data_IF_996611341425
#
_entry.id   IF_996611341425
#
_cell.length_a   1.000
_cell.length_b   1.000
_cell.length_c   1.000
_cell.angle_alpha   90.00
_cell.angle_beta   90.00
_cell.angle_gamma   90.00
#
_symmetry.space_group_name_H-M   'P 1'
#
loop_
_entity.id
_entity.type
_entity.pdbx_description
1 polymer ?
#
# COMPACT_ATOMS: atom_id res chain seq x y z
N UNK A 1 -41.02 18.01 69.12
CA UNK A 1 -41.65 19.63 68.96
C UNK A 1 -41.95 19.57 67.45
N UNK A 2 -43.41 19.06 67.14
CA UNK A 2 -43.65 19.83 65.48
C UNK A 2 -42.70 19.16 64.36
N UNK A 3 -43.94 17.82 63.99
CA UNK A 3 -45.24 18.16 62.91
C UNK A 3 -44.97 18.84 61.90
N UNK A 4 -45.19 17.93 60.12
CA UNK A 4 -46.52 17.55 60.08
C UNK A 4 -46.37 16.94 58.99
N UNK A 5 -46.82 15.84 58.48
CA UNK A 5 -47.17 15.49 57.12
C UNK A 5 -47.59 15.82 55.46
N UNK A 6 -48.27 15.28 54.93
CA UNK A 6 -49.02 13.72 54.10
C UNK A 6 -48.83 13.63 53.16
N UNK A 7 -49.12 12.36 52.15
CA UNK A 7 -49.73 11.34 52.95
C UNK A 7 -50.24 10.73 51.51
N UNK A 8 -50.62 9.06 51.48
CA UNK A 8 -51.54 8.34 50.42
C UNK A 8 -50.80 7.68 49.42
N UNK A 9 -51.28 6.76 48.90
CA UNK A 9 -51.71 5.39 49.46
C UNK A 9 -52.76 4.63 48.67
N UNK A 10 -52.92 3.62 48.15
CA UNK A 10 -54.01 3.17 47.64
C UNK A 10 -54.13 3.02 45.89
N UNK A 11 -54.07 2.10 45.12
CA UNK A 11 -54.39 1.10 45.00
C UNK A 11 -56.30 0.78 44.59
N UNK A 12 -56.23 -0.34 43.69
CA UNK A 12 -57.43 -1.25 42.59
C UNK A 12 -57.65 -0.77 41.34
N UNK A 13 -57.64 -1.29 40.41
CA UNK A 13 -58.19 -2.48 40.17
C UNK A 13 -58.64 -2.39 39.13
N UNK A 14 -59.05 -3.54 38.14
CA UNK A 14 -60.22 -4.36 37.36
C UNK A 14 -59.98 -4.24 35.72
N UNK A 15 -59.79 -5.87 34.99
CA UNK A 15 -60.78 -6.06 34.61
C UNK A 15 -61.04 -5.79 33.02
N UNK A 16 -61.17 -6.71 32.20
CA UNK A 16 -62.06 -7.10 30.59
C UNK A 16 -61.48 -6.70 29.68
N UNK A 17 -61.32 -7.18 28.69
CA UNK A 17 -62.07 -8.27 27.85
C UNK A 17 -61.47 -8.99 26.59
N UNK A 18 -62.08 -9.78 25.94
CA UNK A 18 -61.50 -11.00 24.85
C UNK A 18 -62.18 -10.17 23.86
N UNK A 19 -61.42 -10.32 22.39
CA UNK A 19 -62.22 -11.46 21.45
C UNK A 19 -61.17 -11.13 19.72
N UNK A 20 -60.58 -12.31 19.64
CA UNK A 20 -60.59 -12.90 17.77
C UNK A 20 -60.17 -11.93 16.97
N UNK A 21 -59.01 -12.15 15.87
CA UNK A 21 -59.48 -13.24 15.38
C UNK A 21 -57.59 -13.29 14.34
N UNK A 22 -56.44 -14.02 13.90
CA UNK A 22 -55.69 -14.00 12.50
C UNK A 22 -56.14 -14.07 12.01
N UNK A 23 -55.22 -13.54 10.93
CA UNK A 23 -53.40 -14.17 10.76
C UNK A 23 -53.44 -13.70 9.10
N UNK A 24 -52.11 -12.95 9.06
CA UNK A 24 -51.15 -12.71 8.33
C UNK A 24 -50.85 -11.41 7.55
N UNK A 25 -49.76 -10.88 7.34
CA UNK A 25 -48.14 -11.35 7.31
C UNK A 25 -47.16 -10.22 7.06
N UNK A 26 -46.18 -9.97 8.22
CA UNK A 26 -44.75 -9.11 7.21
C UNK A 26 -44.33 -8.62 8.88
N UNK A 27 -42.91 -8.47 9.07
CA UNK A 27 -41.99 -8.04 10.32
C UNK A 27 -42.16 -6.68 10.44
N UNK A 28 -42.57 -5.71 11.06
CA UNK A 28 -42.08 -4.54 11.83
C UNK A 28 -40.50 -5.20 12.24
N UNK A 29 -39.49 -4.60 12.19
CA UNK A 29 -38.38 -4.81 12.74
C UNK A 29 -38.67 -3.46 14.02
N UNK A 30 -38.31 -4.12 15.02
CA UNK A 30 -37.74 -2.96 16.32
C UNK A 30 -36.69 -2.05 16.26
N UNK A 31 -37.08 -1.31 16.05
CA UNK A 31 -36.13 0.27 16.34
C UNK A 31 -35.79 0.16 17.71
N UNK A 32 -34.44 -0.28 17.65
CA UNK A 32 -33.66 -0.09 19.09
C UNK A 32 -33.25 1.46 18.81
N UNK A 33 -33.68 2.17 20.02
CA UNK A 33 -32.96 3.11 20.36
C UNK A 33 -31.70 3.46 20.79
N UNK A 34 -30.98 4.30 19.74
CA UNK A 34 -29.66 4.89 19.77
C UNK A 34 -29.67 5.87 20.77
N UNK A 35 -28.50 5.85 21.35
CA UNK A 35 -28.18 7.06 22.40
C UNK A 35 -27.35 7.85 22.01
N UNK A 36 -27.36 9.00 22.59
CA UNK A 36 -27.00 10.08 21.71
C UNK A 36 -25.37 10.41 21.74
N UNK A 37 -24.72 10.04 20.45
CA UNK A 37 -23.33 9.88 20.58
C UNK A 37 -23.10 8.87 19.37
N UNK A 38 -23.94 8.27 18.49
CA UNK A 38 -23.50 6.93 17.61
C UNK A 38 -24.09 7.86 15.79
N UNK A 39 -23.17 7.74 15.40
CA UNK A 39 -23.19 8.22 13.49
C UNK A 39 -23.07 7.09 13.03
N UNK A 40 -24.42 6.62 12.16
CA UNK A 40 -24.33 5.30 11.59
C UNK A 40 -23.31 5.79 10.09
N UNK A 41 -22.87 5.01 9.35
CA UNK A 41 -22.20 4.79 8.15
C UNK A 41 -23.12 5.41 7.11
N UNK A 42 -21.86 6.65 6.73
CA UNK A 42 -22.04 7.11 5.34
C UNK A 42 -22.62 6.46 3.98
N UNK A 43 -23.83 6.22 3.79
CA UNK A 43 -24.31 5.50 1.82
C UNK A 43 -24.43 7.04 1.31
N UNK A 44 -24.05 7.01 0.19
CA UNK A 44 -24.24 8.35 -0.28
C UNK A 44 -26.03 8.23 -0.42
N UNK A 45 -26.16 10.06 -0.51
CA UNK A 45 -27.61 10.33 -0.61
C UNK A 45 -28.14 9.96 -1.64
N UNK A 46 -29.41 9.24 -2.24
CA UNK A 46 -30.15 9.26 -3.52
C UNK A 46 -31.07 10.49 -3.80
N UNK A 47 -30.79 10.49 -5.10
CA UNK A 47 -31.28 12.02 -5.97
C UNK A 47 -32.78 12.02 -5.32
N UNK A 48 -33.27 13.50 -5.22
CA UNK A 48 -34.55 13.83 -4.46
C UNK A 48 -35.94 13.98 -5.79
N UNK A 49 -36.61 12.66 -6.43
CA UNK A 49 -37.51 12.80 -7.04
C UNK A 49 -38.46 13.75 -7.17
N UNK A 50 -38.46 15.28 -6.08
CA UNK A 50 -39.22 16.25 -6.32
C UNK A 50 -38.19 17.52 -6.93
N UNK A 51 -36.90 17.32 -7.65
CA UNK A 51 -35.81 18.18 -8.26
C UNK A 51 -36.17 18.29 -9.49
N UNK A 52 -37.11 18.13 -10.15
CA UNK A 52 -36.70 18.07 -12.00
C UNK A 52 -35.96 17.04 -12.32
N UNK A 53 -35.82 16.96 -13.82
CA UNK A 53 -35.17 15.68 -14.64
C UNK A 53 -33.79 15.90 -13.93
N UNK A 54 -33.15 14.71 -13.78
CA UNK A 54 -31.76 14.85 -13.31
C UNK A 54 -31.28 15.27 -14.86
N UNK A 55 -30.39 16.23 -14.57
CA UNK A 55 -29.22 16.42 -15.89
C UNK A 55 -28.16 15.42 -16.29
N UNK A 56 -28.82 14.52 -17.52
CA UNK A 56 -28.05 13.62 -17.82
C UNK A 56 -26.84 13.87 -18.17
N UNK A 57 -25.87 13.66 -17.65
CA UNK A 57 -24.22 13.92 -18.03
C UNK A 57 -23.93 13.33 -20.05
N UNK A 58 -24.28 14.41 -20.71
CA UNK A 58 -24.29 14.52 -21.99
C UNK A 58 -22.81 13.64 -22.39
N UNK A 59 -22.86 12.50 -22.85
CA UNK A 59 -22.13 11.71 -23.35
C UNK A 59 -22.09 12.48 -24.56
N UNK A 60 -20.86 13.72 -25.20
CA UNK A 60 -21.06 14.26 -26.33
C UNK A 60 -20.47 13.16 -27.05
N UNK A 61 -20.74 12.55 -27.80
CA UNK A 61 -20.55 11.60 -29.31
C UNK A 61 -20.95 12.96 -30.32
N UNK A 62 -19.89 13.42 -30.62
CA UNK A 62 -19.84 13.97 -31.96
C UNK A 62 -18.96 13.54 -32.81
N UNK A 63 -19.57 13.02 -34.26
CA UNK A 63 -19.11 12.34 -34.73
C UNK A 63 -17.85 13.88 -35.93
N UNK A 64 -16.54 13.35 -36.10
CA UNK A 64 -15.67 14.27 -36.73
C UNK A 64 -14.57 13.60 -37.29
N UNK A 65 -14.57 12.89 -38.41
CA UNK A 65 -13.40 12.03 -38.58
C UNK A 65 -12.04 12.69 -38.76
N UNK A 66 -11.12 12.52 -38.05
CA UNK A 66 -9.62 12.75 -37.68
C UNK A 66 -9.07 11.73 -36.73
N UNK A 67 -7.89 10.72 -37.51
CA UNK A 67 -7.24 9.96 -36.37
C UNK A 67 -6.23 10.45 -35.28
N UNK A 68 -7.25 10.31 -34.22
CA UNK A 68 -6.66 11.12 -32.40
C UNK A 68 -8.16 10.30 -32.03
N UNK A 69 -7.21 8.86 -31.79
CA UNK A 69 -8.02 8.06 -30.65
C UNK A 69 -7.21 8.84 -29.25
N UNK A 70 -8.82 9.35 -28.12
CA UNK A 70 -8.42 9.68 -27.36
C UNK A 70 -7.61 8.97 -26.60
N UNK A 71 -6.11 8.92 -26.25
CA UNK A 71 -5.69 7.94 -25.81
C UNK A 71 -6.03 7.95 -24.07
N UNK A 72 -6.23 7.30 -23.29
CA UNK A 72 -6.32 6.84 -22.02
C UNK A 72 -5.47 8.29 -21.54
N UNK A 73 -5.77 8.92 -20.51
CA UNK A 73 -5.43 9.86 -19.35
C UNK A 73 -4.43 9.40 -18.33
N UNK A 74 -4.48 7.43 -18.52
CA UNK A 74 -3.41 6.32 -17.90
C UNK A 74 -2.44 6.14 -19.45
N UNK A 75 -1.02 6.77 -18.67
CA UNK A 75 -0.24 6.59 -19.28
C UNK A 75 0.43 5.29 -19.32
N UNK A 76 -0.38 4.37 -18.86
CA UNK A 76 0.86 2.73 -18.85
C UNK A 76 -0.22 2.34 -19.98
N UNK A 77 -1.46 2.77 -20.40
CA UNK A 77 -2.69 2.29 -20.96
C UNK A 77 -2.19 3.02 -22.33
N UNK A 78 -1.50 4.09 -22.77
CA UNK A 78 -1.03 4.75 -24.16
C UNK A 78 -0.01 4.22 -24.33
N UNK A 79 1.13 4.01 -23.39
CA UNK A 79 2.16 2.73 -24.13
C UNK A 79 1.62 1.33 -24.32
N UNK A 80 1.01 1.14 -23.52
CA UNK A 80 0.32 -0.25 -24.03
C UNK A 80 -0.09 -0.25 -25.42
N UNK A 81 -1.03 0.71 -25.90
CA UNK A 81 -1.18 1.11 -27.49
C UNK A 81 -0.21 1.14 -28.39
N UNK A 82 0.89 1.16 -28.27
CA UNK A 82 2.24 1.75 -28.72
C UNK A 82 2.95 0.18 -28.34
N UNK A 83 2.55 -0.21 -28.40
CA UNK A 83 3.04 -1.94 -28.10
C UNK A 83 3.61 -2.25 -29.60
N UNK A 84 4.98 -2.94 -29.42
CA UNK A 84 5.43 -3.86 -30.50
C UNK A 84 4.69 -5.33 -30.78
N UNK A 85 5.08 -5.61 -32.08
CA UNK A 85 4.41 -7.43 -31.92
C UNK A 85 5.33 -8.27 -31.77
N UNK A 86 5.06 -9.30 -31.01
CA UNK A 86 5.78 -9.92 -30.06
C UNK A 86 6.94 -10.87 -30.96
N UNK A 87 6.63 -10.62 -32.10
CA UNK A 87 7.52 -11.49 -33.06
C UNK A 87 9.03 -10.15 -33.10
N UNK A 88 8.57 -9.61 -33.39
CA UNK A 88 9.69 -7.73 -33.85
C UNK A 88 9.85 -7.77 -32.05
N UNK A 89 9.73 -8.17 -31.23
CA UNK A 89 10.33 -8.09 -29.96
C UNK A 89 11.34 -9.47 -30.01
N UNK A 90 11.12 -10.07 -30.14
CA UNK A 90 11.95 -11.34 -29.77
C UNK A 90 13.13 -11.41 -30.71
N UNK A 91 12.91 -10.56 -31.84
CA UNK A 91 13.82 -10.72 -33.12
C UNK A 91 15.21 -9.48 -32.58
N UNK A 92 14.79 -8.25 -32.41
CA UNK A 92 15.56 -7.89 -31.70
C UNK A 92 16.78 -7.74 -30.85
N UNK A 93 18.01 -7.61 -31.69
CA UNK A 93 19.07 -7.87 -31.39
C UNK A 93 19.46 -6.47 -30.04
N UNK A 94 20.24 -7.24 -29.14
CA UNK A 94 20.99 -5.93 -28.13
C UNK A 94 21.87 -4.80 -28.49
N UNK A 95 21.70 -3.48 -28.61
CA UNK A 95 21.76 -2.26 -29.09
C UNK A 95 23.33 -2.27 -28.21
N UNK A 96 24.53 -2.02 -29.06
CA UNK A 96 25.77 -0.92 -28.31
C UNK A 96 24.95 -0.01 -27.56
N UNK A 97 25.75 0.39 -26.35
CA UNK A 97 25.55 1.37 -25.24
C UNK A 97 25.54 2.77 -26.37
N UNK A 98 26.14 3.07 -26.59
CA UNK A 98 26.21 4.30 -27.43
C UNK A 98 24.09 4.43 -28.65
N UNK A 99 24.23 3.81 -28.86
CA UNK A 99 22.57 3.37 -29.62
C UNK A 99 21.63 3.69 -28.64
N UNK A 100 21.87 3.04 -27.16
CA UNK A 100 21.31 2.91 -26.12
C UNK A 100 21.04 4.62 -26.02
N UNK A 101 22.17 4.93 -25.32
CA UNK A 101 22.67 6.61 -24.86
C UNK A 101 21.87 7.33 -26.08
N UNK A 102 22.02 7.15 -27.04
CA UNK A 102 21.18 8.03 -28.96
C UNK A 102 19.65 8.12 -28.51
N UNK A 103 19.10 6.48 -28.35
CA UNK A 103 17.35 6.36 -28.50
C UNK A 103 17.03 7.39 -26.87
N UNK A 104 17.66 7.41 -25.79
CA UNK A 104 17.49 7.87 -24.80
C UNK A 104 17.28 9.33 -24.80
N UNK A 105 18.32 9.76 -25.19
CA UNK A 105 18.55 11.39 -25.91
C UNK A 105 17.30 11.93 -26.33
N UNK A 106 17.02 11.13 -27.38
CA UNK A 106 15.55 11.18 -28.24
C UNK A 106 14.21 11.28 -26.85
N UNK A 107 14.42 10.03 -26.23
CA UNK A 107 13.41 10.16 -24.98
C UNK A 107 13.17 11.47 -24.44
N UNK A 108 14.07 11.42 -24.14
CA UNK A 108 14.82 12.62 -22.68
C UNK A 108 14.00 13.84 -23.31
N UNK A 109 14.39 14.19 -24.60
CA UNK A 109 13.93 15.51 -25.46
C UNK A 109 12.95 15.45 -25.44
N UNK A 110 11.78 14.59 -25.67
CA UNK A 110 10.29 14.42 -25.83
C UNK A 110 9.43 14.39 -24.83
N UNK A 111 10.00 14.34 -23.76
CA UNK A 111 9.52 14.44 -22.27
C UNK A 111 9.61 15.92 -21.82
N UNK A 112 10.87 16.69 -21.80
CA UNK A 112 10.76 18.10 -22.14
C UNK A 112 9.86 19.04 -22.60
N UNK A 113 9.84 18.49 -23.89
CA UNK A 113 8.71 19.30 -24.84
C UNK A 113 7.32 19.11 -24.35
N UNK A 114 7.14 17.51 -23.92
CA UNK A 114 5.98 17.83 -23.27
C UNK A 114 5.41 18.18 -22.08
N UNK A 115 6.30 18.24 -21.16
CA UNK A 115 6.19 18.60 -20.44
C UNK A 115 5.84 20.54 -20.08
N UNK A 116 6.72 21.12 -21.06
CA UNK A 116 6.96 22.10 -21.58
C UNK A 116 5.63 22.98 -21.82
N UNK A 117 5.32 21.93 -23.10
CA UNK A 117 3.36 22.24 -23.28
C UNK A 117 2.26 22.20 -22.76
N UNK A 118 2.35 20.98 -21.97
CA UNK A 118 1.50 20.88 -20.40
C UNK A 118 1.58 22.47 -19.80
N UNK A 119 2.82 22.69 -19.25
CA UNK A 119 2.97 23.66 -17.99
C UNK A 119 2.53 25.26 -19.19
N UNK A 120 2.34 25.09 -20.22
CA UNK A 120 2.14 26.03 -21.36
C UNK A 120 0.23 26.07 -21.56
N UNK A 121 0.02 24.95 -21.84
CA UNK A 121 -1.64 24.73 -21.23
C UNK A 121 -2.07 24.95 -20.11
N UNK A 122 -1.60 24.39 -19.12
CA UNK A 122 -2.04 24.98 -18.28
C UNK A 122 -2.02 26.63 -17.69
N UNK A 123 -1.17 27.13 -18.03
CA UNK A 123 -0.84 28.27 -17.84
C UNK A 123 -2.17 29.41 -18.89
N UNK A 124 -2.30 28.94 -19.72
CA UNK A 124 -3.43 29.22 -20.74
C UNK A 124 -4.76 29.27 -20.39
N UNK A 125 -5.37 28.20 -19.64
CA UNK A 125 -6.05 27.73 -19.23
C UNK A 125 -6.92 28.76 -18.10
N UNK A 126 -6.22 29.30 -17.77
CA UNK A 126 -6.42 30.25 -16.92
C UNK A 126 -8.15 29.70 -15.54
N UNK A 127 -7.98 28.49 -15.48
CA UNK A 127 -8.97 27.74 -14.77
C UNK A 127 -8.82 28.48 -13.08
N UNK A 128 -9.88 28.19 -12.34
CA UNK A 128 -9.97 28.43 -11.04
C UNK A 128 -8.69 27.56 -10.16
N UNK A 129 -8.63 26.23 -10.76
CA UNK A 129 -7.79 25.10 -10.38
C UNK A 129 -6.48 25.53 -10.52
N UNK A 130 -6.05 25.41 -11.75
CA UNK A 130 -4.72 26.48 -12.07
C UNK A 130 -3.96 27.59 -11.18
N UNK A 131 -5.16 28.66 -11.16
CA UNK A 131 -4.72 29.89 -10.14
C UNK A 131 -4.56 28.99 -8.78
N UNK A 132 -5.77 28.23 -8.27
CA UNK A 132 -5.16 27.44 -6.94
C UNK A 132 -3.78 26.95 -6.69
N UNK A 133 -3.72 26.28 -7.33
CA UNK A 133 -2.01 25.83 -7.48
C UNK A 133 -0.82 26.31 -8.18
N UNK A 134 -1.05 27.38 -8.32
CA UNK A 134 0.30 28.33 -8.75
C UNK A 134 -0.17 28.97 -6.68
N UNK A 135 -0.77 29.17 -6.78
CA UNK A 135 -0.86 30.14 -4.86
C UNK A 135 -0.53 29.04 -4.19
N UNK A 136 -0.91 28.02 -4.04
CA UNK A 136 -0.19 26.86 -2.96
C UNK A 136 0.95 26.97 -3.46
N UNK A 137 1.46 26.91 -4.48
CA UNK A 137 3.11 26.93 -5.36
C UNK A 137 3.92 27.87 -4.37
N UNK A 138 3.17 29.24 -4.41
CA UNK A 138 3.97 30.37 -3.85
C UNK A 138 3.80 30.28 -2.18
N UNK A 139 2.55 30.00 -1.49
CA UNK A 139 2.66 30.93 -0.08
C UNK A 139 2.13 29.60 0.61
N UNK A 140 1.50 28.37 -0.56
CA UNK A 140 1.12 27.47 0.43
C UNK A 140 1.27 26.42 1.64
N UNK A 141 0.63 26.17 2.71
CA UNK A 141 1.50 25.08 3.42
C UNK A 141 2.43 23.71 3.10
N UNK A 142 3.01 22.94 3.97
CA UNK A 142 3.75 22.07 3.52
C UNK A 142 2.64 20.99 3.08
N UNK A 143 0.91 21.05 4.03
CA UNK A 143 0.15 19.83 3.50
C UNK A 143 -0.41 20.61 2.10
N UNK A 144 -0.66 21.64 2.19
CA UNK A 144 -1.25 21.96 0.68
C UNK A 144 -0.21 21.82 -0.18
N UNK A 145 0.88 22.00 -0.02
CA UNK A 145 1.98 21.57 -1.38
C UNK A 145 2.08 20.29 -1.85
N UNK A 146 1.93 19.02 -0.39
CA UNK A 146 1.67 17.70 -1.01
C UNK A 146 0.13 17.61 -1.56
N UNK A 147 -0.63 18.08 -1.23
CA UNK A 147 -1.69 17.66 -1.71
C UNK A 147 -1.67 18.15 -3.20
N UNK A 148 -1.29 19.57 -3.31
CA UNK A 148 -1.37 20.00 -5.24
C UNK A 148 -0.17 19.43 -5.88
N UNK A 149 0.99 19.20 -5.03
CA UNK A 149 1.46 17.97 -5.84
C UNK A 149 0.78 16.45 -6.09
N UNK A 150 0.10 15.99 -5.24
CA UNK A 150 -0.70 14.67 -5.28
C UNK A 150 -1.45 14.83 -6.51
N UNK A 151 -2.76 15.88 -6.37
CA UNK A 151 -3.47 16.48 -7.77
C UNK A 151 -2.81 16.46 -9.18
N UNK A 152 -2.09 17.08 -9.08
CA UNK A 152 -0.79 17.11 -10.52
C UNK A 152 -0.68 15.77 -11.04
N UNK A 153 0.11 15.34 -10.21
CA UNK A 153 0.47 14.04 -10.75
C UNK A 153 -0.51 13.25 -10.86
N UNK A 154 -1.70 12.80 -10.80
CA UNK A 154 -3.09 12.24 -10.55
C UNK A 154 -3.51 12.97 -11.91
N UNK A 155 -3.12 13.46 -12.22
CA UNK A 155 -3.84 14.71 -13.49
C UNK A 155 -3.40 13.68 -14.55
N UNK A 156 -1.85 14.51 -15.15
CA UNK A 156 -0.90 13.74 -16.08
C UNK A 156 0.20 13.77 -14.99
N UNK A 157 0.54 12.65 -14.86
CA UNK A 157 1.60 11.87 -14.02
C UNK A 157 3.19 11.97 -15.27
N UNK A 158 2.54 11.59 -16.63
CA UNK A 158 3.99 12.21 -17.59
C UNK A 158 4.70 13.71 -17.38
N UNK A 159 3.43 14.48 -17.40
CA UNK A 159 4.03 16.16 -17.64
C UNK A 159 4.00 16.36 -15.73
N UNK A 160 3.99 15.76 -15.04
CA UNK A 160 4.14 16.24 -13.80
C UNK A 160 4.88 15.42 -12.83
N UNK A 161 6.34 14.66 -13.41
CA UNK A 161 7.00 13.63 -12.77
C UNK A 161 8.07 14.71 -11.78
N UNK A 162 8.19 15.80 -11.72
CA UNK A 162 8.43 16.54 -10.73
C UNK A 162 8.12 16.50 -9.44
N UNK A 163 6.76 16.33 -9.42
CA UNK A 163 5.87 16.18 -8.31
C UNK A 163 6.17 15.25 -7.49
N UNK A 164 6.40 14.02 -8.23
CA UNK A 164 6.68 12.78 -7.69
C UNK A 164 7.99 12.58 -7.08
N UNK A 165 8.82 13.53 -8.02
CA UNK A 165 10.29 13.79 -7.09
C UNK A 165 10.30 14.83 -6.16
N UNK A 166 9.43 15.87 -5.85
CA UNK A 166 9.02 16.60 -4.47
C UNK A 166 8.35 15.62 -3.69
N UNK A 167 7.69 14.88 -3.66
CA UNK A 167 7.24 14.03 -2.57
C UNK A 167 8.21 12.81 -2.21
N UNK A 168 8.91 12.49 -3.06
CA UNK A 168 9.83 11.44 -2.66
C UNK A 168 11.17 12.02 -1.85
N UNK A 169 11.41 12.87 -2.16
CA UNK A 169 12.57 14.36 -1.44
C UNK A 169 12.23 14.19 -0.38
N UNK A 170 10.97 14.58 0.13
CA UNK A 170 10.35 14.57 1.66
C UNK A 170 10.44 13.68 2.47
N UNK A 171 10.65 12.22 2.00
CA UNK A 171 10.40 10.85 2.80
C UNK A 171 12.47 10.73 3.03
N UNK A 172 13.14 11.13 1.61
CA UNK A 172 14.57 11.20 1.87
C UNK A 172 15.48 11.65 3.09
N UNK A 173 14.88 13.42 3.13
CA UNK A 173 14.81 13.95 4.19
C UNK A 173 14.17 14.09 5.25
N UNK A 174 13.16 13.05 5.54
CA UNK A 174 12.56 12.21 7.24
C UNK A 174 13.89 11.22 7.43
N UNK A 175 14.39 10.61 6.47
CA UNK A 175 15.31 9.41 7.22
C UNK A 175 16.44 10.02 7.70
N UNK A 176 17.20 11.15 7.43
CA UNK A 176 17.82 12.23 7.79
C UNK A 176 17.88 12.64 9.13
N UNK A 177 17.36 14.16 9.07
CA UNK A 177 16.53 14.87 10.12
C UNK A 177 15.52 15.69 10.07
N UNK A 178 14.46 15.94 10.82
CA UNK A 178 13.31 17.02 11.20
C UNK A 178 12.06 16.18 9.88
N UNK A 179 11.23 17.01 9.52
CA UNK A 179 10.35 16.32 8.03
C UNK A 179 9.27 15.66 8.20
N UNK A 180 9.62 14.59 9.37
CA UNK A 180 9.00 13.50 9.48
C UNK A 180 7.26 13.66 9.53
N UNK A 181 6.66 14.71 9.80
CA UNK A 181 4.94 14.76 9.94
C UNK A 181 4.88 15.13 8.11
N UNK A 182 5.44 15.61 7.63
CA UNK A 182 5.60 15.70 6.01
C UNK A 182 5.81 14.22 5.43
N UNK A 183 6.50 13.69 5.79
CA UNK A 183 6.64 12.64 5.39
C UNK A 183 5.62 11.34 5.54
N UNK A 184 4.75 11.29 6.88
CA UNK A 184 3.58 10.67 6.88
C UNK A 184 2.75 10.93 5.90
N UNK A 185 2.17 12.46 5.75
CA UNK A 185 1.75 12.63 4.75
C UNK A 185 2.23 12.17 3.13
N UNK A 186 3.27 12.21 3.05
CA UNK A 186 3.59 11.77 1.33
C UNK A 186 3.98 10.52 1.16
N UNK A 187 3.83 9.72 2.29
CA UNK A 187 3.90 8.35 2.69
C UNK A 187 2.93 7.96 2.10
N UNK A 188 1.11 8.17 2.44
CA UNK A 188 0.10 8.39 1.88
C UNK A 188 -0.40 8.93 0.73
N UNK A 189 0.43 9.66 0.30
CA UNK A 189 0.32 10.40 -1.29
C UNK A 189 0.92 9.49 -2.37
N UNK A 190 2.17 9.06 -1.73
CA UNK A 190 2.86 8.48 -2.74
C UNK A 190 2.39 6.67 -3.38
N UNK A 191 1.84 6.25 -2.25
CA UNK A 191 0.74 4.88 -2.20
C UNK A 191 -0.49 4.84 -2.89
N UNK A 192 -0.87 6.20 -2.43
CA UNK A 192 -2.20 6.52 -3.61
C UNK A 192 -1.90 6.24 -5.19
N UNK A 193 -0.84 6.93 -5.45
CA UNK A 193 -0.15 7.81 -6.70
C UNK A 193 0.44 6.57 -7.21
N UNK A 194 0.87 5.80 -6.56
CA UNK A 194 1.47 4.40 -7.21
C UNK A 194 0.74 3.51 -7.28
N UNK A 195 -0.18 3.65 -6.33
CA UNK A 195 -1.07 2.20 -6.71
C UNK A 195 -2.09 2.11 -7.73
N UNK A 196 -2.49 4.00 -7.89
CA UNK A 196 -4.30 4.18 -8.62
C UNK A 196 -3.83 5.10 -9.76
N UNK A 197 -2.17 5.59 -10.27
CA UNK A 197 -2.08 6.16 -11.17
C UNK A 197 -0.80 5.64 -11.98
N UNK A 198 0.26 5.58 -11.35
CA UNK A 198 1.37 4.69 -11.85
C UNK A 198 1.85 3.73 -12.16
N UNK A 199 1.34 2.60 -11.75
CA UNK A 199 1.76 1.16 -11.77
C UNK A 199 0.89 0.52 -12.03
N UNK A 200 1.42 -0.17 -13.45
CA UNK A 200 0.45 -1.13 -13.69
C UNK A 200 -0.13 -2.12 -13.04
N UNK A 201 -1.71 -3.02 -13.45
CA UNK A 201 -2.30 -3.98 -12.57
C UNK A 201 -1.47 -5.20 -12.50
N UNK A 202 -1.74 -5.49 -14.16
CA UNK A 202 -1.44 -7.04 -14.42
C UNK A 202 0.29 -7.13 -14.88
N UNK A 203 1.10 -6.33 -15.02
CA UNK A 203 2.45 -6.06 -15.53
C UNK A 203 3.04 -5.44 -14.53
N UNK A 204 4.74 -5.77 -14.27
CA UNK A 204 5.85 -5.53 -13.55
C UNK A 204 6.57 -4.64 -14.95
N UNK A 205 6.67 -3.32 -13.99
CA UNK A 205 7.35 -1.84 -14.88
C UNK A 205 8.95 -2.74 -15.70
N UNK A 206 9.55 -2.22 -16.87
CA UNK A 206 10.68 -2.29 -17.39
C UNK A 206 11.62 -1.33 -17.03
N UNK A 207 13.09 -1.20 -16.95
CA UNK A 207 14.04 -0.55 -17.70
C UNK A 207 14.22 0.24 -18.79
N UNK A 208 14.29 1.17 -19.27
CA UNK A 208 15.41 1.42 -20.63
C UNK A 208 15.46 0.73 -21.33
N UNK A 209 16.93 0.03 -20.71
CA UNK A 209 17.54 -0.62 -21.31
C UNK A 209 16.40 -2.20 -21.60
N UNK A 210 15.98 -2.40 -20.86
CA UNK A 210 15.27 -3.82 -20.65
C UNK A 210 13.97 -3.79 -22.14
N UNK A 211 13.60 -2.79 -22.73
CA UNK A 211 12.91 -2.53 -23.52
C UNK A 211 13.02 -2.75 -24.68
N UNK A 212 12.50 -3.43 -25.87
CA UNK A 212 13.14 -3.88 -27.41
C UNK A 212 13.38 -2.21 -27.89
N UNK A 213 14.85 -1.65 -27.79
CA UNK A 213 15.39 -0.82 -28.43
C UNK A 213 15.54 -0.98 -30.04
N UNK A 214 15.91 -2.12 -30.18
CA UNK A 214 16.06 -1.96 -31.63
C UNK A 214 15.24 -1.96 -32.58
N UNK A 215 14.31 -2.58 -32.05
CA UNK A 215 12.71 -2.74 -32.96
C UNK A 215 11.98 -1.49 -32.62
N UNK A 216 12.37 -0.45 -32.05
CA UNK A 216 12.05 0.91 -31.46
C UNK A 216 11.40 1.50 -32.94
N UNK A 217 11.84 1.63 -33.60
CA UNK A 217 11.08 1.89 -35.16
C UNK A 217 10.52 1.22 -36.28
N UNK A 218 10.55 0.03 -36.15
CA UNK A 218 9.74 -1.37 -36.41
C UNK A 218 8.19 -0.74 -36.73
N UNK A 219 7.37 -0.01 -35.93
CA UNK A 219 6.00 0.94 -35.77
C UNK A 219 6.06 2.50 -35.98
N UNK A 220 4.97 2.96 -36.88
CA UNK A 220 5.27 4.63 -36.35
C UNK A 220 4.93 5.32 -34.99
N UNK A 221 4.93 6.31 -34.88
CA UNK A 221 5.39 6.77 -33.61
C UNK A 221 6.78 6.64 -32.40
N UNK A 222 7.56 5.78 -33.34
CA UNK A 222 8.31 6.02 -32.04
C UNK A 222 9.20 7.08 -31.30
N UNK A 223 9.38 7.78 -31.86
CA UNK A 223 9.83 9.05 -30.28
C UNK A 223 8.58 9.44 -29.14
N UNK A 224 6.87 8.78 -29.38
CA UNK A 224 6.07 8.25 -28.44
C UNK A 224 6.34 7.37 -27.54
N UNK A 225 6.44 6.56 -27.77
CA UNK A 225 6.72 4.95 -28.16
C UNK A 225 8.17 5.04 -26.94
N UNK A 226 9.58 5.13 -27.55
CA UNK A 226 10.46 5.92 -26.72
C UNK A 226 10.43 6.67 -25.38
N UNK A 227 9.68 7.80 -25.52
CA UNK A 227 9.22 8.85 -24.57
C UNK A 227 8.22 8.04 -23.47
N UNK A 228 7.18 7.33 -23.89
CA UNK A 228 6.94 6.50 -22.20
C UNK A 228 7.56 4.74 -22.34
N UNK A 229 7.98 4.66 -22.95
CA UNK A 229 9.31 3.39 -21.90
C UNK A 229 10.78 4.45 -21.33
N UNK A 230 10.91 5.75 -21.50
CA UNK A 230 11.37 6.76 -20.17
C UNK A 230 11.11 6.68 -19.13
N UNK A 231 9.53 6.88 -19.77
CA UNK A 231 8.76 7.38 -18.10
C UNK A 231 8.51 6.44 -17.45
N UNK A 232 8.73 4.90 -18.02
CA UNK A 232 8.49 3.77 -17.42
C UNK A 232 9.66 3.64 -16.40
N UNK A 233 10.85 3.78 -16.99
CA UNK A 233 12.09 3.64 -16.51
C UNK A 233 12.07 4.88 -15.15
N UNK A 234 11.89 5.92 -15.44
CA UNK A 234 11.73 7.03 -14.43
C UNK A 234 10.55 6.20 -13.16
N UNK A 235 9.57 6.08 -13.63
CA UNK A 235 8.89 5.54 -12.33
C UNK A 235 9.13 4.06 -11.56
N UNK A 236 9.97 3.22 -12.29
CA UNK A 236 10.48 2.11 -12.24
C UNK A 236 11.30 2.77 -10.98
N UNK A 237 12.41 3.55 -11.63
CA UNK A 237 13.73 4.01 -10.22
C UNK A 237 12.75 4.84 -9.06
N UNK A 238 11.54 5.60 -9.31
CA UNK A 238 11.09 6.35 -8.26
C UNK A 238 10.63 5.82 -7.61
N UNK A 239 10.15 4.19 -7.96
CA UNK A 239 9.07 3.55 -6.98
C UNK A 239 10.04 2.60 -6.02
N UNK A 240 11.36 1.83 -6.92
CA UNK A 240 12.38 1.29 -6.09
C UNK A 240 13.13 2.62 -5.06
N UNK A 241 13.17 3.45 -5.07
CA UNK A 241 13.63 4.80 -4.41
C UNK A 241 12.26 4.84 -2.90
N UNK A 242 11.23 4.59 -3.31
CA UNK A 242 10.17 4.72 -2.20
C UNK A 242 9.94 3.17 -1.30
N UNK A 243 10.62 2.19 -1.82
CA UNK A 243 10.14 1.28 -1.47
C UNK A 243 11.14 1.00 -0.27
N UNK A 244 12.25 1.53 -0.77
CA UNK A 244 13.82 1.72 0.23
C UNK A 244 13.28 2.54 1.06
N UNK A 245 12.83 3.71 1.24
CA UNK A 245 12.11 5.07 2.03
C UNK A 245 11.68 4.00 2.99
N UNK A 246 10.62 3.54 2.19
CA UNK A 246 9.30 2.71 3.45
C UNK A 246 10.63 1.81 4.26
N UNK A 247 11.13 1.14 3.69
CA UNK A 247 11.82 0.37 4.42
C UNK A 247 12.41 1.14 5.86
N UNK A 248 13.22 2.13 5.42
CA UNK A 248 14.19 2.58 6.38
C UNK A 248 12.84 3.58 7.33
N UNK A 249 12.10 4.17 6.97
CA UNK A 249 10.98 4.44 7.92
C UNK A 249 10.11 3.69 8.72
N UNK A 250 10.39 2.61 8.45
CA UNK A 250 9.36 1.86 9.01
C UNK A 250 10.49 1.21 10.28
N UNK A 251 11.87 1.62 9.91
CA UNK A 251 12.88 1.25 11.27
C UNK A 251 13.17 2.27 11.94
N UNK A 252 11.97 4.13 11.75
CA UNK A 252 12.14 5.08 12.69
C UNK A 252 11.43 4.68 13.86
N UNK A 253 12.04 5.37 14.89
CA UNK A 253 11.74 5.65 16.27
C UNK A 253 10.56 6.07 16.72
N UNK A 254 9.53 6.57 15.84
CA UNK A 254 8.29 7.44 15.51
C UNK A 254 7.47 6.17 15.04
N UNK A 255 6.29 5.42 16.06
CA UNK A 255 5.54 4.61 16.28
C UNK A 255 4.65 5.28 14.62
N UNK A 256 4.20 5.88 14.72
CA UNK A 256 3.31 6.89 13.64
C UNK A 256 4.11 6.14 12.14
N UNK A 257 5.04 6.50 12.04
CA UNK A 257 6.32 6.58 10.41
C UNK A 257 6.34 5.04 10.32
N UNK A 258 5.95 4.44 11.52
CA UNK A 258 6.00 2.75 11.32
C UNK A 258 5.07 2.20 11.20
N UNK A 259 4.07 2.61 11.93
CA UNK A 259 2.35 2.14 11.06
C UNK A 259 2.33 2.48 9.96
N UNK A 260 2.36 3.86 9.51
CA UNK A 260 2.14 4.26 8.21
C UNK A 260 3.10 3.30 6.80
N UNK A 261 4.24 3.07 7.25
CA UNK A 261 5.24 2.50 6.40
C UNK A 261 4.88 1.03 6.40
N UNK A 262 4.45 0.06 7.15
CA UNK A 262 3.92 -1.01 7.56
C UNK A 262 2.72 -1.36 6.66
N UNK A 263 1.64 -0.52 6.58
CA UNK A 263 0.10 0.10 5.80
C UNK A 263 0.27 0.16 4.30
N UNK A 264 1.61 0.92 4.21
CA UNK A 264 1.78 1.33 2.56
C UNK A 264 2.13 0.15 1.90
N UNK A 265 3.34 -0.21 2.48
CA UNK A 265 4.09 -1.65 2.02
C UNK A 265 2.80 -2.75 1.97
N UNK A 266 2.04 -3.41 2.75
CA UNK A 266 0.59 -4.22 2.65
C UNK A 266 -0.07 -3.64 1.88
N UNK A 267 -0.82 -2.54 1.87
CA UNK A 267 -1.34 -1.97 0.65
C UNK A 267 -1.23 -1.85 -1.26
N UNK A 268 0.03 -1.79 -0.75
CA UNK A 268 1.42 -2.21 -2.32
C UNK A 268 1.35 -3.31 -2.67
N UNK A 269 1.67 -4.25 -1.59
CA UNK A 269 2.01 -5.71 -2.44
C UNK A 269 0.99 -6.67 -2.31
N UNK A 270 -0.34 -6.28 -1.81
CA UNK A 270 -2.34 -6.43 -1.83
C UNK A 270 -2.04 -5.58 -3.60
N UNK A 271 -1.87 -5.02 -3.76
CA UNK A 271 -2.48 -4.04 -5.51
C UNK A 271 -2.33 -4.42 -6.55
N UNK A 272 -0.53 -4.16 -6.43
CA UNK A 272 0.59 -4.52 -7.37
C UNK A 272 1.68 -5.36 -7.56
N UNK A 273 2.12 -5.81 -8.30
CA UNK A 273 3.25 -6.85 -8.97
C UNK A 273 4.26 -6.51 -8.54
N UNK A 274 4.69 -4.88 -8.71
CA UNK A 274 6.27 -4.45 -8.70
C UNK A 274 6.55 -4.54 -7.08
N UNK A 275 8.01 -4.94 -7.02
CA UNK A 275 8.48 -5.12 -5.99
C UNK A 275 8.63 -5.98 -5.04
N UNK A 276 7.68 -6.77 -5.07
CA UNK A 276 6.70 -7.65 -4.10
C UNK A 276 7.75 -8.15 -3.19
N UNK A 277 8.73 -8.77 -3.40
CA UNK A 277 9.25 -9.16 -2.48
C UNK A 277 10.55 -8.29 -1.59
N UNK A 278 10.99 -6.77 -2.24
CA UNK A 278 11.09 -5.90 -0.84
C UNK A 278 10.23 -5.59 -0.10
N UNK A 279 8.75 -5.35 -0.33
CA UNK A 279 7.62 -4.86 0.20
C UNK A 279 7.13 -6.01 1.04
N UNK A 280 7.34 -7.40 0.85
CA UNK A 280 7.12 -8.03 1.87
C UNK A 280 8.53 -8.55 2.86
N UNK A 281 9.65 -8.18 2.68
CA UNK A 281 10.58 -8.03 3.48
C UNK A 281 10.61 -6.90 4.58
N UNK A 282 10.10 -5.84 4.16
CA UNK A 282 9.33 -4.64 4.88
C UNK A 282 8.13 -5.51 6.19
N UNK A 283 7.36 -6.22 6.02
CA UNK A 283 6.45 -6.69 6.75
C UNK A 283 6.86 -7.68 7.54
N UNK A 284 7.79 -8.65 6.93
CA UNK A 284 7.81 -9.64 7.91
C UNK A 284 9.06 -9.63 8.79
N UNK A 285 10.31 -8.56 8.58
CA UNK A 285 10.89 -7.47 9.51
C UNK A 285 10.45 -7.08 10.62
N UNK A 286 9.10 -6.69 10.59
CA UNK A 286 8.09 -5.97 11.70
C UNK A 286 7.32 -7.38 12.81
N UNK A 287 7.98 -8.68 12.30
CA UNK A 287 7.80 -9.43 13.45
C UNK A 287 8.60 -9.30 14.83
N UNK A 288 9.88 -9.07 14.22
CA UNK A 288 10.82 -8.96 15.28
C UNK A 288 10.72 -7.32 16.21
N UNK A 289 9.48 -6.32 15.54
CA UNK A 289 10.04 -5.26 16.37
C UNK A 289 9.83 -5.40 18.08
N UNK A 290 10.63 -4.10 18.06
CA UNK A 290 10.58 -4.35 20.12
C UNK A 290 8.97 -3.93 20.32
N UNK A 291 8.56 -3.18 20.04
CA UNK A 291 6.99 -3.02 20.41
C UNK A 291 6.30 -4.11 20.29
N UNK A 292 5.44 -4.44 21.19
CA UNK A 292 4.25 -5.67 20.36
C UNK A 292 3.37 -5.52 19.66
N UNK A 293 2.56 -4.17 20.09
CA UNK A 293 1.61 -3.67 18.83
C UNK A 293 2.03 -3.32 17.30
N UNK A 294 3.42 -3.52 17.35
CA UNK A 294 3.83 -3.08 15.67
C UNK A 294 4.02 -4.56 15.21
N UNK A 295 4.49 -5.62 15.99
CA UNK A 295 4.91 -6.99 15.67
C UNK A 295 3.36 -7.63 15.58
N UNK A 296 2.49 -7.77 16.10
CA UNK A 296 1.21 -7.80 15.71
C UNK A 296 0.63 -7.35 15.30
N UNK A 297 0.61 -6.28 14.84
CA UNK A 297 0.18 -6.16 13.43
C UNK A 297 0.92 -6.27 12.21
N UNK A 298 1.84 -6.70 12.00
CA UNK A 298 2.63 -7.13 10.97
C UNK A 298 2.33 -8.64 11.16
N UNK A 299 2.06 -9.18 11.88
CA UNK A 299 1.51 -10.70 11.19
C UNK A 299 0.23 -10.84 11.32
N UNK A 300 -0.75 -10.07 11.72
CA UNK A 300 -1.83 -9.76 11.27
C UNK A 300 -1.76 -9.38 9.70
N UNK A 301 -1.19 -8.67 9.35
CA UNK A 301 -1.19 -7.71 7.53
C UNK A 301 -1.12 -8.67 7.14
N UNK A 302 0.07 -9.58 7.45
CA UNK A 302 0.69 -10.80 6.57
C UNK A 302 -0.74 -12.02 6.66
N UNK A 303 -1.16 -12.40 7.79
CA UNK A 303 -2.03 -13.45 7.59
C UNK A 303 -3.33 -13.31 6.78
N UNK A 304 -3.62 -12.12 6.44
CA UNK A 304 -4.78 -11.27 6.13
C UNK A 304 -4.48 -11.32 4.52
N UNK A 305 -3.18 -11.10 4.21
CA UNK A 305 -2.71 -11.12 2.60
C UNK A 305 -2.86 -12.71 2.31
N UNK A 306 -1.92 -13.75 3.09
CA UNK A 306 -2.46 -15.25 2.27
C UNK A 306 -3.53 -15.86 2.53
N UNK A 307 -4.44 -15.10 3.73
CA UNK A 307 -5.62 -15.37 3.90
C UNK A 307 -7.42 -15.30 2.92
N UNK A 308 -7.08 -13.82 2.48
CA UNK A 308 -8.06 -12.91 1.79
C UNK A 308 -7.38 -12.54 0.54
N UNK A 309 -6.03 -12.49 0.73
CA UNK A 309 -6.08 -11.44 -0.83
C UNK A 309 -5.36 -11.93 -1.56
N UNK A 310 -3.95 -12.86 -1.24
CA UNK A 310 -3.49 -13.75 -2.02
C UNK A 310 -3.04 -15.17 -1.69
N UNK A 311 -3.99 -16.22 -1.72
CA UNK A 311 -3.74 -17.10 -1.42
C UNK A 311 -2.77 -17.93 -1.94
N UNK A 312 -2.61 -17.91 -3.06
CA UNK A 312 -1.13 -18.28 -4.05
C UNK A 312 0.52 -17.92 -3.29
N UNK A 313 0.45 -17.10 -2.45
CA UNK A 313 1.48 -16.46 -1.86
C UNK A 313 1.54 -17.12 -0.77
N UNK A 314 0.97 -18.12 -0.26
CA UNK A 314 1.06 -18.45 1.24
C UNK A 314 2.52 -19.29 1.27
N UNK A 315 3.18 -19.78 0.66
CA UNK A 315 4.63 -20.68 0.71
C UNK A 315 5.64 -19.54 0.50
N UNK A 316 5.60 -18.39 -0.33
CA UNK A 316 6.71 -17.43 -0.02
C UNK A 316 6.48 -16.52 0.87
N UNK A 317 5.23 -16.40 1.07
CA UNK A 317 5.47 -16.06 2.50
C UNK A 317 5.84 -16.49 3.81
N UNK A 318 6.01 -17.83 3.85
CA UNK A 318 5.63 -18.93 4.68
C UNK A 318 7.88 -19.08 4.69
N UNK A 319 8.01 -19.16 3.41
CA UNK A 319 9.70 -19.45 3.85
C UNK A 319 10.33 -17.64 4.12
N UNK A 320 9.66 -16.80 3.72
CA UNK A 320 10.27 -15.49 4.01
C UNK A 320 10.51 -14.92 5.63
N UNK A 321 8.86 -15.55 6.09
CA UNK A 321 9.24 -15.78 7.48
C UNK A 321 10.20 -16.66 8.20
N UNK A 322 10.02 -18.06 7.45
CA UNK A 322 11.54 -18.96 7.92
C UNK A 322 12.69 -18.42 7.82
N UNK A 323 13.35 -18.06 6.95
CA UNK A 323 14.26 -17.33 6.54
C UNK A 323 14.43 -16.05 7.66
N UNK A 324 13.38 -15.33 8.03
CA UNK A 324 13.49 -14.08 8.75
C UNK A 324 13.70 -15.21 10.23
N UNK A 325 12.83 -15.84 11.00
CA UNK A 325 12.95 -16.99 12.01
C UNK A 325 14.48 -17.60 12.43
N UNK A 326 14.94 -17.85 11.68
CA UNK A 326 16.76 -18.64 11.52
C UNK A 326 18.15 -17.04 11.21
N UNK A 327 17.65 -16.29 11.71
CA UNK A 327 18.55 -15.05 10.64
C UNK A 327 19.12 -14.83 12.01
N UNK A 328 20.42 -14.34 12.14
CA UNK A 328 21.34 -14.12 13.45
C UNK A 328 20.92 -12.99 13.81
N UNK A 329 20.69 -13.31 15.71
CA UNK A 329 20.86 -11.85 15.82
C UNK A 329 18.79 -11.33 16.33
N UNK A 330 17.79 -12.63 15.58
CA UNK A 330 16.76 -12.59 15.97
C UNK A 330 16.43 -13.12 17.59
N UNK A 331 15.64 -12.30 18.12
CA UNK A 331 14.98 -12.57 19.87
C UNK A 331 13.93 -13.81 19.79
N UNK A 332 14.27 -14.44 20.92
CA UNK A 332 12.85 -15.51 20.58
C UNK A 332 11.76 -14.94 21.22
N UNK A 333 11.06 -13.71 21.47
CA UNK A 333 10.01 -13.03 21.13
C UNK A 333 9.69 -12.69 19.55
N UNK A 334 10.40 -12.52 18.91
CA UNK A 334 10.32 -12.12 17.37
C UNK A 334 10.01 -13.83 16.61
N UNK A 335 10.98 -14.89 17.13
CA UNK A 335 10.78 -16.03 16.59
C UNK A 335 9.10 -16.46 17.21
N UNK A 336 8.76 -16.37 18.26
CA UNK A 336 7.23 -16.29 18.71
C UNK A 336 6.61 -15.90 17.47
N UNK A 337 6.56 -14.68 17.30
CA UNK A 337 5.43 -14.33 16.41
C UNK A 337 5.78 -14.89 15.45
N UNK A 338 6.88 -15.11 14.67
CA UNK A 338 7.06 -16.07 13.50
C UNK A 338 6.26 -17.69 13.60
N UNK A 339 6.36 -18.27 14.83
CA UNK A 339 6.24 -19.53 15.15
C UNK A 339 4.48 -19.05 14.93
N UNK A 340 3.57 -18.09 15.51
CA UNK A 340 2.49 -18.39 16.04
C UNK A 340 1.92 -17.72 14.56
N UNK A 341 2.25 -16.88 13.64
CA UNK A 341 1.89 -16.46 12.22
C UNK A 341 2.02 -17.64 11.51
N UNK A 342 2.86 -18.98 11.66
CA UNK A 342 2.89 -19.65 10.47
C UNK A 342 1.83 -20.74 10.93
N UNK A 343 1.42 -20.64 12.20
CA UNK A 343 0.31 -21.73 12.82
C UNK A 343 -1.10 -21.45 12.55
N UNK A 344 -1.31 -20.17 11.84
CA UNK A 344 -2.56 -19.43 11.61
C UNK A 344 -3.02 -19.48 10.24
N UNK A 345 -1.58 -20.42 9.46
CA UNK A 345 -1.92 -19.89 7.68
C UNK A 345 -3.28 -20.81 7.50
N UNK A 346 -3.99 -21.17 6.47
CA UNK A 346 -4.65 -22.09 6.39
C UNK A 346 -4.09 -22.91 5.46
N UNK A 347 -4.14 -23.86 5.58
CA UNK A 347 -4.04 -25.24 5.10
C UNK A 347 -5.13 -25.63 3.92
N UNK A 348 -4.71 -26.25 2.55
CA UNK A 348 -6.01 -27.04 1.69
C UNK A 348 -5.42 -28.12 1.61
N UNK A 349 -6.23 -29.21 0.93
CA UNK A 349 -5.96 -30.34 0.53
C UNK A 349 -5.39 -30.27 -0.93
N UNK A 350 -5.14 -28.72 -1.70
CA UNK A 350 -4.59 -28.98 -2.90
C UNK A 350 -3.08 -29.44 -2.85
N UNK A 351 -2.48 -29.82 -3.69
CA UNK A 351 -0.97 -30.18 -4.38
C UNK A 351 -0.10 -29.24 -3.37
N UNK A 352 -0.27 -27.84 -3.71
CA UNK A 352 0.51 -26.81 -2.56
C UNK A 352 -0.10 -26.42 -1.31
N UNK A 353 -1.44 -26.71 -0.94
CA UNK A 353 -1.42 -27.11 0.65
C UNK A 353 -0.64 -28.62 1.25
N UNK A 354 -0.22 -29.47 0.37
CA UNK A 354 0.14 -30.24 1.13
C UNK A 354 2.03 -29.95 1.31
N UNK A 355 2.27 -29.44 -0.06
CA UNK A 355 3.75 -28.79 -0.16
C UNK A 355 3.90 -27.82 1.41
N UNK A 356 2.80 -26.83 1.71
CA UNK A 356 2.61 -25.69 2.54
C UNK A 356 2.85 -26.52 4.03
N UNK A 357 2.02 -27.80 3.92
CA UNK A 357 2.17 -28.12 5.27
C UNK A 357 3.59 -29.34 5.43
N UNK A 358 3.85 -30.05 4.69
CA UNK A 358 4.99 -30.58 4.71
C UNK A 358 6.13 -29.56 4.76
N UNK A 359 6.55 -28.32 4.67
CA UNK A 359 6.96 -27.02 5.23
C UNK A 359 7.25 -26.58 6.64
N UNK A 360 5.91 -26.22 6.50
CA UNK A 360 5.54 -26.44 7.88
C UNK A 360 6.05 -27.08 9.32
N UNK A 361 6.12 -28.21 8.54
CA UNK A 361 6.37 -29.54 9.68
C UNK A 361 7.93 -29.52 9.65
N UNK A 362 8.84 -29.20 8.51
CA UNK A 362 9.87 -29.01 8.89
C UNK A 362 10.55 -27.99 9.31
N UNK A 363 9.79 -26.87 9.34
CA UNK A 363 10.16 -25.54 9.94
C UNK A 363 10.38 -25.74 11.51
N UNK A 364 9.06 -26.25 11.75
CA UNK A 364 8.96 -26.63 13.23
C UNK A 364 10.10 -27.31 13.95
N UNK A 365 10.15 -28.71 13.43
CA UNK A 365 11.33 -29.22 13.74
C UNK A 365 12.52 -28.70 13.68
N UNK A 366 12.50 -27.71 12.47
CA UNK A 366 14.32 -27.54 12.67
C UNK A 366 14.31 -26.04 14.04
N UNK A 367 13.14 -25.53 13.81
CA UNK A 367 12.81 -24.36 15.43
C UNK A 367 13.00 -25.06 16.72
N UNK A 368 12.32 -26.37 16.85
CA UNK A 368 12.19 -26.81 17.83
C UNK A 368 14.12 -26.98 18.25
N UNK A 369 14.42 -27.94 17.34
CA UNK A 369 16.12 -28.16 17.35
C UNK A 369 16.89 -26.67 17.87
N UNK A 370 17.04 -25.98 17.15
CA UNK A 370 17.61 -24.51 16.87
C UNK A 370 17.74 -24.46 18.78
N UNK A 371 15.91 -24.26 19.32
CA UNK A 371 15.83 -23.66 20.14
C UNK A 371 16.58 -24.28 21.59
N UNK A 372 16.35 -26.09 21.39
CA UNK A 372 16.82 -27.19 22.37
C UNK A 372 18.55 -26.98 22.43
N UNK A 373 19.32 -26.96 21.22
CA UNK A 373 20.80 -26.61 21.38
C UNK A 373 20.91 -25.06 22.10
N UNK A 374 20.49 -24.23 21.87
CA UNK A 374 20.24 -22.60 22.60
C UNK A 374 20.22 -23.07 24.10
N UNK A 375 19.60 -23.84 24.70
CA UNK A 375 18.74 -24.00 26.26
C UNK A 375 19.84 -25.17 26.48
N UNK A 376 20.40 -25.93 26.10
CA UNK A 376 21.64 -26.57 26.45
C UNK A 376 22.90 -25.81 27.13
N UNK A 377 23.20 -24.97 25.36
CA UNK A 377 24.29 -24.18 25.59
C UNK A 377 24.58 -23.00 26.92
N UNK A 378 22.69 -22.50 26.72
CA UNK A 378 22.61 -21.70 28.34
C UNK A 378 23.07 -22.73 29.38
N UNK A 379 22.16 -23.80 29.27
CA UNK A 379 22.64 -24.27 30.92
C UNK A 379 24.75 -24.28 31.14
N UNK A 380 25.24 -24.80 29.97
CA UNK A 380 26.66 -25.26 30.58
C UNK A 380 27.51 -23.52 30.12
N UNK A 381 27.08 -22.52 29.78
CA UNK A 381 27.45 -21.24 30.51
C UNK A 381 26.89 -20.90 32.20
N UNK A 382 26.02 -21.67 32.49
CA UNK A 382 25.95 -21.44 34.08
C UNK A 382 25.94 -22.11 34.79
N UNK A 383 26.76 -23.01 34.31
CA UNK A 383 27.54 -24.58 34.79
C UNK A 383 28.58 -23.63 35.30
N UNK A 384 29.86 -22.62 34.66
CA UNK A 384 30.60 -22.16 34.70
C UNK A 384 30.84 -21.22 35.45
N UNK A 385 30.28 -20.72 36.05
CA UNK A 385 30.62 -19.46 36.92
C UNK A 385 31.55 -20.42 38.10
N UNK A 386 32.70 -19.79 38.52
CA UNK A 386 33.84 -20.54 39.52
C UNK A 386 33.07 -20.44 40.62
N UNK A 387 32.75 -21.94 41.48
CA UNK A 387 32.97 -22.01 42.66
C UNK A 387 34.09 -21.91 43.20
N UNK A 388 34.51 -20.46 43.62
CA UNK A 388 36.01 -21.05 44.07
C UNK A 388 36.18 -19.65 44.57
N UNK A 389 35.75 -19.09 45.84
CA UNK A 389 36.41 -18.37 47.06
C UNK A 389 35.72 -19.20 48.08
N UNK A 390 36.99 -20.41 48.35
CA UNK A 390 36.96 -20.58 49.67
C UNK A 390 37.05 -19.98 50.79
N UNK A 391 36.29 -20.04 51.79
CA UNK A 391 36.19 -19.71 53.63
C UNK A 391 37.43 -20.33 53.76
N UNK A 392 37.91 -19.66 54.55
CA UNK A 392 39.11 -19.68 55.36
C UNK A 392 39.85 -18.45 56.04
N UNK A 393 39.33 -18.24 57.34
CA UNK A 393 39.33 -18.37 58.70
C UNK A 393 40.82 -17.44 58.84
N UNK A 394 40.11 -16.81 60.11
CA UNK A 394 41.43 -15.92 61.21
C UNK A 394 43.14 -15.28 60.63
N UNK A 395 43.32 -14.34 61.24
CA UNK A 395 43.68 -14.38 62.64
C UNK A 395 43.39 -12.71 63.18
#
# INVERSE_FOLDING_TARGET
>A
RRDTMAGGGGVLGGAGGKSSKGKKNAPEEKKRALRPGDLPPRRGRAWNPGAGPRPEREGGGGGGDGENQRLSNVWHEASDSLALPSKAVKNAKELPQKDIDAKESVAIKALEERTAHHEKQSARSGSADSKWLSLVRASGTAADKIAAATVLAQEDPVANLRSLEHLLALLEKARVKGGKRGAVQAVGALTELFRDALLPPNRKLKYFSEQPLAASGALPNERKRLLYWHVEDLVKRAYARFVNALDALSKDPLPVLKEKSVKAAFELLKSRPENERALLAVLVNKLGDPQRRTASNAAHLLLELVSKEHPAMKRVVAREVETFCFRKGVGLKAQYYAAVLLNQFPLSHAPDGERLAAQLVEFYFALFQTLHKRSREGLDQEGEEPSGKTAGDKK
#
